data_IF_252131587237
#
_entry.id   IF_252131587237
#
_cell.length_a   1.000
_cell.length_b   1.000
_cell.length_c   1.000
_cell.angle_alpha   90.00
_cell.angle_beta   90.00
_cell.angle_gamma   90.00
#
_symmetry.space_group_name_H-M   'P 1'
#
loop_
_entity.id
_entity.type
_entity.pdbx_description
1 polymer ?
#
# COMPACT_ATOMS: atom_id res chain seq x y z
N UNK A 1 -4.27 17.90 -12.53
CA UNK A 1 -3.76 16.46 -11.58
C UNK A 1 -4.48 15.28 -11.80
N UNK A 2 -3.38 14.25 -12.41
CA UNK A 2 -4.18 12.98 -12.58
C UNK A 2 -4.35 11.82 -11.68
N UNK A 3 -6.16 11.68 -10.91
CA UNK A 3 -6.17 10.60 -10.16
C UNK A 3 -6.66 9.15 -10.84
N UNK A 4 -6.42 8.17 -10.10
CA UNK A 4 -6.41 6.95 -10.29
C UNK A 4 -7.01 6.46 -8.91
N UNK A 5 -8.87 5.38 -9.19
CA UNK A 5 -8.98 5.20 -8.30
C UNK A 5 -9.19 3.58 -8.82
N UNK A 6 -8.36 2.30 -8.07
CA UNK A 6 -8.50 0.72 -7.97
C UNK A 6 -9.27 0.22 -7.09
N UNK A 7 -10.20 -0.04 -7.70
CA UNK A 7 -11.43 -1.10 -6.69
C UNK A 7 -10.79 -2.60 -6.50
N UNK A 8 -9.99 -3.12 -5.57
CA UNK A 8 -9.52 -4.57 -5.46
C UNK A 8 -10.25 -5.20 -4.68
N UNK A 9 -10.59 -6.40 -5.08
CA UNK A 9 -11.74 -6.81 -4.17
C UNK A 9 -10.79 -8.36 -3.86
N UNK A 10 -11.54 -9.21 -2.78
CA UNK A 10 -11.31 -10.41 -2.61
C UNK A 10 -11.50 -11.35 -3.47
N UNK A 11 -10.59 -12.39 -3.94
CA UNK A 11 -10.82 -13.24 -5.07
C UNK A 11 -10.45 -13.10 -6.47
N UNK A 12 -10.06 -11.81 -6.14
CA UNK A 12 -8.99 -11.07 -7.96
C UNK A 12 -7.72 -11.54 -7.78
N UNK A 13 -7.36 -12.09 -9.25
CA UNK A 13 -6.27 -12.77 -9.54
C UNK A 13 -4.93 -11.46 -9.66
N UNK A 14 -4.09 -11.76 -8.91
CA UNK A 14 -3.05 -10.65 -9.27
C UNK A 14 -1.64 -11.44 -9.89
N UNK A 15 -0.87 -10.81 -10.69
CA UNK A 15 0.38 -11.29 -10.77
C UNK A 15 1.05 -11.25 -9.90
N UNK A 16 1.67 -12.00 -9.42
CA UNK A 16 3.38 -12.17 -8.77
C UNK A 16 4.51 -12.57 -9.37
N UNK A 17 5.45 -12.10 -9.19
CA UNK A 17 7.31 -12.57 -9.60
C UNK A 17 8.00 -11.75 -9.89
N UNK A 18 9.18 -11.32 -9.85
CA UNK A 18 10.06 -10.52 -10.90
C UNK A 18 10.50 -11.60 -11.96
N UNK A 19 10.16 -12.89 -12.11
CA UNK A 19 10.98 -13.15 -13.35
C UNK A 19 9.68 -14.32 -13.89
N UNK A 20 8.60 -14.87 -13.56
CA UNK A 20 7.56 -14.97 -14.30
C UNK A 20 6.50 -14.44 -13.58
N UNK A 21 5.35 -13.75 -13.93
CA UNK A 21 4.41 -12.93 -13.66
C UNK A 21 3.18 -14.21 -12.87
N UNK A 22 3.06 -14.92 -12.16
CA UNK A 22 2.83 -16.32 -11.42
C UNK A 22 0.94 -15.97 -11.21
N UNK A 23 0.25 -15.71 -11.65
CA UNK A 23 -0.95 -15.90 -11.58
C UNK A 23 -1.55 -16.26 -10.10
N UNK A 24 -2.15 -15.40 -8.79
CA UNK A 24 -2.43 -15.99 -7.73
C UNK A 24 -3.50 -15.10 -7.33
N UNK A 25 -4.43 -15.88 -6.75
CA UNK A 25 -5.81 -15.62 -5.86
C UNK A 25 -5.61 -14.25 -4.86
N UNK A 26 -6.48 -13.25 -4.48
CA UNK A 26 -6.29 -12.75 -3.56
C UNK A 26 -7.26 -13.08 -2.33
N UNK A 27 -6.68 -13.73 -1.30
CA UNK A 27 -7.77 -14.45 -0.14
C UNK A 27 -7.63 -13.42 0.85
N UNK A 28 -7.23 -12.23 0.83
CA UNK A 28 -7.78 -11.13 2.32
C UNK A 28 -6.92 -10.15 1.89
N UNK A 29 -7.32 -9.35 2.06
CA UNK A 29 -7.01 -7.30 2.35
C UNK A 29 -6.20 -7.28 3.87
N UNK A 30 -5.43 -7.12 4.47
CA UNK A 30 -5.12 -6.62 5.34
C UNK A 30 -4.00 -5.05 5.28
N UNK A 31 -4.05 -4.36 6.80
CA UNK A 31 -3.56 -3.57 6.62
C UNK A 31 -2.44 -3.46 7.95
N UNK A 32 -1.58 -3.03 7.52
CA UNK A 32 -0.05 -2.74 8.38
C UNK A 32 -0.73 -1.97 9.49
N UNK A 33 0.48 -1.68 10.50
CA UNK A 33 0.23 -0.80 11.65
C UNK A 33 0.47 0.48 11.41
N UNK A 34 0.56 1.07 10.17
CA UNK A 34 0.80 2.43 9.67
C UNK A 34 -0.29 2.75 8.23
N UNK A 35 -1.08 1.32 8.03
CA UNK A 35 -2.24 1.61 7.13
C UNK A 35 -1.90 1.29 5.58
N UNK A 36 -0.73 0.87 6.01
CA UNK A 36 -0.43 0.58 4.09
C UNK A 36 -0.78 -0.71 3.64
N UNK A 37 -1.73 -1.05 2.89
CA UNK A 37 -2.17 -2.08 2.08
C UNK A 37 -1.60 -3.16 1.71
N UNK A 38 -1.73 -4.71 2.88
CA UNK A 38 -1.42 -5.68 2.80
C UNK A 38 -2.02 -6.74 1.42
N UNK A 39 -1.59 -8.04 0.71
CA UNK A 39 -2.83 -8.59 0.22
C UNK A 39 -2.13 -9.93 0.71
N UNK A 40 -3.33 -10.91 1.35
CA UNK A 40 -2.63 -11.82 1.29
C UNK A 40 -2.81 -12.94 0.36
N UNK A 41 -1.90 -13.58 -0.59
CA UNK A 41 -2.39 -14.38 -1.12
C UNK A 41 -1.82 -16.27 -1.05
N UNK A 42 -2.45 -16.43 -1.92
CA UNK A 42 -2.12 -17.98 -1.76
C UNK A 42 -0.79 -18.86 -1.14
N UNK A 43 0.00 -17.76 -1.78
CA UNK A 43 1.71 -18.28 -2.05
C UNK A 43 2.41 -17.55 -0.88
N UNK A 44 1.11 -16.44 0.11
CA UNK A 44 2.10 -15.23 0.78
C UNK A 44 1.54 -14.33 1.29
N UNK A 45 1.97 -13.49 1.96
CA UNK A 45 1.72 -11.75 2.22
C UNK A 45 2.55 -11.60 1.09
N UNK A 46 2.25 -10.20 1.02
CA UNK A 46 2.70 -9.10 -0.15
C UNK A 46 2.21 -7.84 -0.10
N UNK A 47 2.66 -7.07 -0.14
CA UNK A 47 2.63 -5.21 0.08
C UNK A 47 1.88 -5.07 -1.27
N UNK A 48 0.76 -4.41 -1.48
CA UNK A 48 0.37 -3.75 -2.97
C UNK A 48 1.13 -2.85 -3.37
N UNK A 49 2.31 -2.31 -2.87
CA UNK A 49 2.48 -1.30 -3.45
C UNK A 49 3.85 -1.65 -2.88
N UNK A 50 5.10 -1.75 -3.80
CA UNK A 50 6.60 -2.05 -3.05
C UNK A 50 7.25 -1.01 -2.85
N UNK A 51 6.83 0.38 -2.86
CA UNK A 51 6.92 1.81 -2.04
C UNK A 51 5.66 2.20 -1.14
N UNK A 52 6.16 2.81 -0.07
CA UNK A 52 5.23 3.17 0.77
C UNK A 52 5.56 5.04 1.02
N UNK A 53 4.30 4.40 0.86
CA UNK A 53 3.17 5.97 1.21
C UNK A 53 3.88 6.60 2.36
N UNK A 54 4.89 8.04 1.98
CA UNK A 54 4.94 8.47 2.96
C UNK A 54 4.11 9.09 3.79
N UNK A 55 2.91 9.65 3.30
CA UNK A 55 1.64 10.05 3.96
C UNK A 55 0.94 8.89 5.08
N UNK A 56 1.65 7.88 5.06
CA UNK A 56 0.86 6.84 6.03
C UNK A 56 1.69 6.37 7.10
N UNK A 57 3.25 7.01 7.37
CA UNK A 57 3.81 6.98 8.06
C UNK A 57 3.85 7.80 9.61
N UNK A 58 3.98 7.69 10.56
CA UNK A 58 3.70 8.43 11.70
C UNK A 58 4.64 9.55 12.19
N UNK A 59 5.39 10.09 11.27
CA UNK A 59 6.29 10.81 10.79
C UNK A 59 6.61 11.92 10.38
N UNK A 60 5.67 11.92 9.35
CA UNK A 60 5.16 12.58 7.87
C UNK A 60 4.48 13.92 8.33
N UNK A 61 5.23 14.72 9.29
CA UNK A 61 4.64 16.11 8.98
C UNK A 61 5.20 16.82 7.86
N UNK A 62 4.18 17.31 6.94
CA UNK A 62 4.67 17.69 6.01
C UNK A 62 5.27 18.97 5.91
N UNK A 63 6.28 19.14 5.01
CA UNK A 63 7.22 20.63 5.49
C UNK A 63 6.58 22.08 5.82
N UNK A 64 5.13 21.76 5.43
CA UNK A 64 4.21 22.56 5.80
C UNK A 64 3.62 22.84 7.49
N UNK A 65 3.20 21.58 7.94
CA UNK A 65 3.06 21.36 9.23
C UNK A 65 4.17 21.31 9.96
N UNK A 66 5.25 21.11 9.71
CA UNK A 66 6.31 21.49 10.79
C UNK A 66 7.18 22.92 10.63
N UNK A 67 7.20 23.80 9.45
CA UNK A 67 6.96 24.97 9.31
C UNK A 67 5.80 26.00 10.01
N UNK A 68 4.63 25.12 10.19
CA UNK A 68 3.40 25.87 11.46
C UNK A 68 4.03 25.66 12.84
N UNK A 69 4.34 24.04 13.15
CA UNK A 69 4.55 24.04 14.64
C UNK A 69 6.19 24.22 14.98
N UNK A 70 6.58 25.23 13.74
CA UNK A 70 8.14 25.98 14.49
C UNK A 70 7.47 27.78 14.74
N UNK A 71 5.97 27.85 14.47
CA UNK A 71 5.47 29.75 14.08
C UNK A 71 4.96 29.79 15.51
N UNK A 72 5.05 28.29 16.69
CA UNK A 72 3.96 28.06 17.26
C UNK A 72 4.45 28.40 18.54
#
# INVERSE_FOLDING_TARGET
MKKYTVEIKVGDEIQVGRFRNVSTKIKSIKFDEHGQPVLVTSKGEKKLFTCRLQKLDPGSLTPKQIMERKKK
#
